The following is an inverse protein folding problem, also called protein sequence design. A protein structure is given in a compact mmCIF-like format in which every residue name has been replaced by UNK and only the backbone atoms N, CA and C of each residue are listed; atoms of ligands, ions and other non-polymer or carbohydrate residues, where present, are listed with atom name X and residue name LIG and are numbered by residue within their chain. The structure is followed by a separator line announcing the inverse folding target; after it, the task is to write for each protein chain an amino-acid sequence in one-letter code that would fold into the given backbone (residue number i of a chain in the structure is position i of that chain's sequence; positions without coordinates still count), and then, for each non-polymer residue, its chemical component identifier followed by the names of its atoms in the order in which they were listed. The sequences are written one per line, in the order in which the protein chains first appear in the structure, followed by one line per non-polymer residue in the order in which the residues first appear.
data_IF_545227844768
#
_entry.id   IF_545227844768
#
_cell.length_a   1.000
_cell.length_b   1.000
_cell.length_c   1.000
_cell.angle_alpha   90.00
_cell.angle_beta   90.00
_cell.angle_gamma   90.00
#
_symmetry.space_group_name_H-M   'P 1'
#
loop_
_entity.id
_entity.type
_entity.pdbx_description
1 polymer ?
#
# COMPACT_ATOMS: atom_id res chain seq x y z
N UNK A 1 1.02 -8.44 7.51
CA UNK A 1 0.51 -7.19 6.95
C UNK A 1 0.59 -7.56 5.43
N UNK A 2 -0.66 -7.42 4.80
CA UNK A 2 -0.53 -7.64 3.34
C UNK A 2 0.64 -6.64 2.51
N UNK A 3 0.71 -5.59 3.04
CA UNK A 3 2.34 -4.76 2.53
C UNK A 3 3.61 -5.74 1.86
N UNK A 4 3.93 -6.73 2.78
CA UNK A 4 5.16 -7.57 2.54
C UNK A 4 4.33 -8.84 1.28
N UNK A 5 3.48 -8.31 0.65
CA UNK A 5 3.22 -9.16 -0.30
C UNK A 5 3.61 -8.44 -1.85
N UNK A 6 3.79 -7.18 -1.58
CA UNK A 6 4.60 -6.02 -2.67
C UNK A 6 5.62 -6.79 -3.09
N UNK A 7 6.21 -6.11 -4.23
CA UNK A 7 8.20 -6.57 -4.93
C UNK A 7 8.43 -5.55 -3.92
N UNK A 8 10.07 -5.99 -3.99
CA UNK A 8 10.64 -4.91 -2.99
C UNK A 8 10.64 -3.89 -2.88
N UNK A 9 11.03 -2.97 -4.48
CA UNK A 9 10.99 -1.60 -4.73
C UNK A 9 9.77 -1.09 -4.44
N UNK A 10 8.27 -1.74 -4.04
CA UNK A 10 7.35 -0.63 -3.50
C UNK A 10 6.96 -0.85 -2.28
N UNK A 11 7.35 -2.13 -1.68
CA UNK A 11 6.61 -2.69 -0.59
C UNK A 11 7.82 -1.66 0.45
N UNK A 12 8.70 -1.37 0.36
CA UNK A 12 9.88 -0.27 1.11
C UNK A 12 9.49 1.03 1.11
N UNK A 13 9.08 1.23 -0.25
CA UNK A 13 8.59 2.44 -0.19
C UNK A 13 7.09 2.91 -0.07
N UNK A 14 6.15 1.97 0.62
CA UNK A 14 4.76 2.01 0.85
C UNK A 14 5.09 2.05 2.22
N UNK A 15 5.78 1.19 3.07
CA UNK A 15 6.06 0.74 4.39
C UNK A 15 6.74 2.26 5.02
N UNK A 16 7.60 2.72 4.34
CA UNK A 16 7.83 4.31 5.18
C UNK A 16 6.65 4.91 4.98
N UNK A 17 5.93 5.42 3.88
CA UNK A 17 5.18 6.26 3.67
C UNK A 17 3.80 5.99 4.24
N UNK A 18 2.87 5.05 4.03
CA UNK A 18 1.78 4.72 4.89
C UNK A 18 1.63 4.21 6.03
N UNK A 19 2.80 3.76 6.72
CA UNK A 19 3.26 2.94 7.95
C UNK A 19 3.75 3.55 8.98
N UNK A 20 5.06 3.98 8.43
CA UNK A 20 5.90 5.14 9.63
C UNK A 20 5.97 6.43 9.54
N UNK A 21 4.97 6.61 8.22
CA UNK A 21 4.21 8.24 8.34
C UNK A 21 5.47 8.98 7.52
N UNK A 22 6.47 8.40 7.15
CA UNK A 22 7.51 9.35 6.03
C UNK A 22 6.97 10.04 5.13
N UNK A 23 7.59 11.55 4.59
CA UNK A 23 7.05 12.14 3.98
C UNK A 23 7.91 11.59 2.32
N UNK A 24 7.47 12.00 0.90
CA UNK A 24 8.00 11.47 -0.02
C UNK A 24 9.49 11.74 -0.18
N UNK A 25 9.82 13.12 0.38
CA UNK A 25 11.37 13.82 0.52
C UNK A 25 12.03 13.15 1.37
N UNK A 26 11.49 12.49 2.74
CA UNK A 26 12.35 11.01 3.31
C UNK A 26 12.78 9.68 3.23
N UNK A 27 11.41 9.59 2.00
CA UNK A 27 11.35 8.02 1.44
C UNK A 27 12.58 7.95 0.49
N UNK A 28 12.53 9.42 -0.42
CA UNK A 28 13.62 9.42 -1.24
C UNK A 28 15.37 9.40 -0.89
N UNK A 29 15.35 10.21 0.54
CA UNK A 29 16.65 10.23 0.71
C UNK A 29 17.32 9.01 1.00
N UNK A 30 16.13 8.30 2.32
CA UNK A 30 16.23 6.63 3.04
C UNK A 30 16.71 5.89 2.03
N UNK A 31 16.09 5.69 0.32
CA UNK A 31 16.15 4.64 -0.28
C UNK A 31 17.05 5.33 -1.43
N UNK A 32 17.83 6.34 -1.38
CA UNK A 32 18.54 6.81 -2.36
C UNK A 32 18.65 7.27 -3.63
N UNK A 33 17.27 7.80 -3.29
CA UNK A 33 16.46 7.84 -4.76
C UNK A 33 16.14 9.14 -4.79
N UNK A 34 15.79 9.70 -6.46
CA UNK A 34 15.29 11.05 -6.57
C UNK A 34 13.99 11.13 -6.32
N UNK A 35 13.35 11.99 -5.57
CA UNK A 35 11.83 12.57 -5.16
C UNK A 35 10.79 11.72 -6.16
N UNK A 36 10.85 12.25 -7.18
CA UNK A 36 9.89 12.04 -8.65
C UNK A 36 9.98 9.83 -8.44
N UNK A 37 11.66 9.82 -8.45
CA UNK A 37 11.64 7.99 -8.37
C UNK A 37 10.80 7.83 -6.84
N UNK A 38 10.79 8.39 -5.83
CA UNK A 38 10.07 7.71 -4.71
C UNK A 38 8.77 8.56 -4.83
N UNK A 39 8.44 9.84 -5.60
CA UNK A 39 6.33 9.55 -6.05
C UNK A 39 5.78 8.45 -6.80
N UNK A 40 6.90 8.19 -8.06
CA UNK A 40 6.32 7.26 -8.61
C UNK A 40 6.04 5.41 -7.43
N UNK A 41 7.18 5.05 -6.88
CA UNK A 41 7.06 4.04 -6.48
C UNK A 41 6.39 3.99 -5.59
N UNK A 42 6.01 5.25 -4.27
CA UNK A 42 4.57 5.23 -3.67
C UNK A 42 3.28 4.86 -4.54
N UNK A 43 3.33 5.38 -5.49
CA UNK A 43 2.08 5.99 -6.71
C UNK A 43 1.83 4.47 -6.51
N UNK A 44 3.07 3.55 -7.61
CA UNK A 44 2.74 2.13 -7.72
C UNK A 44 2.54 1.40 -6.89
N UNK A 45 3.22 1.22 -5.60
CA UNK A 45 2.93 0.61 -4.62
C UNK A 45 1.78 0.67 -3.68
N UNK A 46 1.34 1.56 -3.86
CA UNK A 46 -0.32 1.92 -3.64
C UNK A 46 -1.46 1.09 -4.54
N UNK A 47 -1.18 1.56 -5.68
CA UNK A 47 -1.77 0.59 -6.43
C UNK A 47 -2.29 -0.86 -6.82
N UNK A 48 -0.82 -1.25 -6.12
CA UNK A 48 -0.32 -2.53 -6.13
C UNK A 48 -1.13 -3.40 -4.90
N UNK A 49 -0.91 -2.67 -3.73
CA UNK A 49 -1.35 -2.81 -2.45
C UNK A 49 -3.22 -2.87 -2.57
N UNK A 50 -3.56 -1.96 -3.41
CA UNK A 50 -5.17 -1.64 -3.29
C UNK A 50 -5.89 -3.41 -4.15
N UNK A 51 -4.92 -3.33 -4.88
CA UNK A 51 -4.89 -4.58 -6.45
C UNK A 51 -5.39 -5.73 -4.89
N UNK A 52 -4.25 -6.43 -4.35
CA UNK A 52 -3.92 -6.91 -3.25
C UNK A 52 -5.23 -7.32 -2.31
N UNK A 53 -5.37 -6.28 -1.51
CA UNK A 53 -6.76 -5.91 -0.98
C UNK A 53 -8.13 -5.77 -1.48
N UNK A 54 -8.34 -5.64 -2.63
CA UNK A 54 -9.32 -5.96 -3.25
C UNK A 54 -9.46 -7.55 -3.71
N UNK A 55 -8.46 -8.16 -4.16
CA UNK A 55 -8.54 -9.66 -3.89
C UNK A 55 -8.78 -10.18 -2.77
N UNK A 56 -8.27 -9.75 -2.27
CA UNK A 56 -9.00 -10.95 -0.83
C UNK A 56 -10.07 -10.34 0.06
N UNK A 57 -10.19 -8.89 -0.14
CA UNK A 57 -11.31 -8.61 1.02
C UNK A 57 -12.16 -7.53 0.39
N UNK A 58 -12.92 -7.82 0.86
CA UNK A 58 -14.72 -6.91 0.51
C UNK A 58 -14.01 -5.91 1.41
N UNK A 59 -13.79 -4.41 0.56
CA UNK A 59 -13.80 -3.25 1.62
C UNK A 59 -15.14 -2.89 1.20
N UNK A 60 -15.55 -2.04 1.96
CA UNK A 60 -16.94 -1.26 1.79
C UNK A 60 -16.39 0.59 1.67
N UNK A 61 -16.52 0.94 1.02
CA UNK A 61 -16.02 2.95 1.17
C UNK A 61 -17.29 3.35 0.80
N UNK A 62 -17.06 4.41 1.51
CA UNK A 62 -18.04 5.51 1.91
C UNK A 62 -17.76 6.65 0.76
N UNK A 63 -18.63 7.61 0.67
CA UNK A 63 -18.79 8.88 -0.41
C UNK A 63 -17.71 9.46 -0.49
N UNK A 64 -16.79 9.69 0.89
CA UNK A 64 -15.34 10.35 1.18
C UNK A 64 -14.19 9.55 0.48
N UNK A 65 -14.93 8.23 -0.12
CA UNK A 65 -13.08 7.72 -0.62
C UNK A 65 -12.66 6.90 0.83
N UNK A 66 -13.57 6.39 1.99
CA UNK A 66 -12.73 5.97 3.45
C UNK A 66 -13.69 4.74 3.20
N UNK A 67 -12.73 3.45 3.68
CA UNK A 67 -13.03 2.40 4.39
C UNK A 67 -14.03 2.62 5.31
N UNK A 68 -15.19 2.06 5.38
CA UNK A 68 -15.76 1.45 6.92
C UNK A 68 -16.26 0.72 6.93
N UNK A 69 -15.72 -0.18 6.54
CA UNK A 69 -16.04 -1.74 6.64
C UNK A 69 -14.87 -2.55 5.77
N UNK A 70 -14.59 -3.97 6.63
CA UNK A 70 -13.83 -5.04 5.50
C UNK A 70 -13.89 -6.37 6.80
N UNK A 71 -14.18 -7.00 5.18
CA UNK A 71 -14.63 -8.57 5.14
C UNK A 71 -13.90 -9.25 4.58
N UNK A 72 -13.08 -10.71 4.85
CA UNK A 72 -12.30 -11.25 3.94
C UNK A 72 -13.28 -11.88 3.03
N UNK A 73 -13.06 -12.58 1.52
CA UNK A 73 -13.59 -12.89 1.05
C UNK A 73 -13.54 -14.36 1.06
N UNK A 74 -14.57 -15.11 1.47
CA UNK A 74 -14.70 -16.97 1.80
C UNK A 74 -13.51 -17.81 1.27
N UNK A 75 -12.64 -18.72 2.12
CA UNK A 75 -12.02 -19.81 1.70
C UNK A 75 -10.56 -19.78 1.40
N UNK A 76 -10.10 -18.75 0.62
CA UNK A 76 -8.56 -18.86 -0.03
C UNK A 76 -8.04 -18.16 1.04
N UNK A 77 -8.11 -16.87 1.30
CA UNK A 77 -7.47 -15.83 1.89
C UNK A 77 -7.56 -15.56 3.56
N UNK A 78 -6.31 -16.14 4.09
CA UNK A 78 -6.19 -16.03 5.39
C UNK A 78 -5.38 -14.78 5.81
N UNK A 79 -5.60 -13.72 4.92
CA UNK A 79 -5.26 -12.15 5.74
C UNK A 79 -6.18 -10.99 5.20
N UNK A 80 -7.27 -10.79 6.11
CA UNK A 80 -7.69 -9.78 5.95
C UNK A 80 -7.32 -8.88 7.10
#
# INVERSE_FOLDING_TARGET
PMVKMLPDKYKKAVQLSEIEGKTQQEVAKLEGISLSGAKSRVQRGRKLLKAILNECCQIEINRRNQPVSYEPKEQTCKIC
#
